data_IF_750864460944
#
_entry.id   IF_750864460944
#
_cell.length_a   1.000
_cell.length_b   1.000
_cell.length_c   1.000
_cell.angle_alpha   90.00
_cell.angle_beta   90.00
_cell.angle_gamma   90.00
#
_symmetry.space_group_name_H-M   'P 1'
#
loop_
_entity.id
_entity.type
_entity.pdbx_description
1 polymer ?
#
# COMPACT_ATOMS: atom_id res chain seq x y z
N UNK A 1 54.55 -11.95 22.40
CA UNK A 1 53.82 -13.14 22.40
C UNK A 1 53.18 -13.59 23.74
N UNK A 2 51.69 -13.20 23.62
CA UNK A 2 50.88 -13.35 24.76
C UNK A 2 49.71 -14.58 24.47
N UNK A 3 49.65 -15.03 25.92
CA UNK A 3 48.74 -16.48 25.99
C UNK A 3 46.95 -16.03 25.91
N UNK A 4 46.50 -16.24 25.07
CA UNK A 4 45.01 -16.39 25.03
C UNK A 4 44.02 -17.05 26.34
N UNK A 5 44.32 -17.78 26.85
CA UNK A 5 43.71 -18.27 27.71
C UNK A 5 43.23 -17.76 29.43
N UNK A 6 42.25 -17.24 29.36
CA UNK A 6 41.60 -16.69 30.72
C UNK A 6 40.59 -15.67 30.59
N UNK A 7 39.87 -15.70 29.49
CA UNK A 7 38.76 -15.02 29.55
C UNK A 7 37.44 -15.53 29.76
N UNK A 8 37.08 -15.89 30.80
CA UNK A 8 35.53 -16.65 31.58
C UNK A 8 34.79 -15.43 31.27
N UNK A 9 33.96 -15.72 30.53
CA UNK A 9 32.13 -15.25 30.40
C UNK A 9 31.51 -15.42 31.26
N UNK A 10 31.72 -14.82 32.23
CA UNK A 10 30.53 -15.12 33.36
C UNK A 10 29.04 -15.03 32.52
N UNK A 11 28.25 -16.00 32.19
CA UNK A 11 26.79 -16.40 31.62
C UNK A 11 26.19 -15.52 32.75
N UNK A 12 25.44 -14.27 32.35
CA UNK A 12 24.27 -14.17 32.79
C UNK A 12 23.13 -14.79 33.28
N UNK A 13 22.65 -14.93 34.34
CA UNK A 13 21.83 -16.09 34.86
C UNK A 13 20.36 -15.08 34.31
N UNK A 14 20.23 -16.43 33.51
CA UNK A 14 18.97 -16.13 32.58
C UNK A 14 17.64 -17.16 33.62
N UNK A 15 17.09 -16.12 34.27
CA UNK A 15 15.69 -16.93 34.68
C UNK A 15 15.27 -17.37 33.84
N UNK A 16 15.07 -18.99 33.96
CA UNK A 16 14.34 -19.78 33.25
C UNK A 16 12.91 -19.90 34.04
N UNK A 17 12.19 -19.88 33.92
CA UNK A 17 10.61 -19.64 33.91
C UNK A 17 10.75 -21.68 34.15
N UNK A 18 10.10 -21.98 35.17
CA UNK A 18 9.44 -23.24 35.18
C UNK A 18 9.52 -24.09 33.61
N UNK A 19 10.34 -24.70 33.15
CA UNK A 19 10.27 -25.08 31.47
C UNK A 19 9.63 -26.66 31.90
N UNK A 20 9.10 -27.04 32.57
CA UNK A 20 8.42 -28.52 33.62
C UNK A 20 6.92 -27.50 33.15
N UNK A 21 6.08 -28.37 32.45
CA UNK A 21 4.53 -28.72 32.06
C UNK A 21 3.77 -29.35 32.94
N UNK A 22 3.15 -28.98 33.38
CA UNK A 22 2.01 -29.47 34.42
C UNK A 22 2.22 -31.06 34.79
N UNK A 23 2.42 -31.57 33.07
CA UNK A 23 2.12 -33.10 33.52
C UNK A 23 3.40 -33.98 34.03
N UNK A 24 5.10 -33.00 34.27
CA UNK A 24 5.70 -33.39 34.74
C UNK A 24 5.88 -33.74 36.27
N UNK A 25 4.91 -32.61 36.80
CA UNK A 25 4.83 -32.32 38.34
C UNK A 25 3.44 -33.60 38.39
N UNK A 26 2.75 -33.96 37.86
CA UNK A 26 2.10 -35.02 38.13
C UNK A 26 2.74 -36.51 37.87
N UNK A 27 3.12 -36.66 37.06
CA UNK A 27 4.18 -37.94 36.75
C UNK A 27 5.34 -37.78 38.15
N UNK A 28 5.83 -36.74 38.62
CA UNK A 28 6.66 -37.09 39.72
C UNK A 28 6.22 -37.38 40.98
N UNK A 29 4.92 -36.80 40.85
CA UNK A 29 4.15 -37.18 42.44
C UNK A 29 3.47 -38.75 42.35
N UNK A 30 3.91 -39.31 41.20
CA UNK A 30 3.48 -40.53 41.12
C UNK A 30 4.22 -41.93 41.71
N UNK A 31 5.79 -40.86 41.86
CA UNK A 31 6.48 -42.15 42.16
C UNK A 31 6.81 -41.88 43.65
N UNK A 32 6.57 -43.17 44.45
CA UNK A 32 6.58 -44.24 45.72
C UNK A 32 8.25 -44.27 45.60
N UNK A 33 9.16 -43.71 46.72
CA UNK A 33 10.69 -43.65 46.39
C UNK A 33 10.79 -45.49 46.46
N UNK A 34 10.98 -46.31 45.81
CA UNK A 34 10.95 -47.75 46.42
C UNK A 34 12.42 -48.38 46.11
N UNK A 35 12.85 -47.23 46.43
CA UNK A 35 14.62 -47.69 46.51
C UNK A 35 15.51 -48.73 47.39
N UNK A 36 14.31 -49.56 47.91
CA UNK A 36 14.39 -51.27 48.37
C UNK A 36 13.46 -52.06 48.48
N UNK A 37 13.31 -52.73 47.52
CA UNK A 37 12.34 -54.22 47.90
C UNK A 37 13.59 -55.45 47.78
N UNK A 38 13.66 -56.11 49.46
CA UNK A 38 14.20 -57.26 49.62
C UNK A 38 13.81 -58.34 48.90
N UNK A 39 14.86 -59.29 47.84
CA UNK A 39 14.83 -60.27 47.09
C UNK A 39 13.93 -61.49 48.19
N UNK A 40 12.91 -61.90 47.86
CA UNK A 40 12.00 -62.94 48.25
C UNK A 40 11.52 -63.75 46.61
N UNK A 41 12.00 -64.90 46.43
CA UNK A 41 12.00 -65.38 45.51
C UNK A 41 10.61 -66.44 45.85
N UNK A 42 9.36 -66.15 44.58
CA UNK A 42 8.71 -66.79 44.64
C UNK A 42 7.39 -65.74 43.59
N UNK A 43 8.04 -65.99 42.06
CA UNK A 43 6.18 -66.19 41.69
C UNK A 43 6.35 -66.22 40.12
N UNK A 44 6.11 -66.96 39.23
CA UNK A 44 6.08 -67.28 37.57
C UNK A 44 4.49 -66.23 37.06
N UNK A 45 4.95 -64.83 36.93
CA UNK A 45 4.01 -64.37 36.40
C UNK A 45 4.13 -64.67 34.69
N UNK A 46 2.98 -64.83 33.88
CA UNK A 46 3.47 -64.82 32.08
C UNK A 46 3.79 -63.21 32.07
N UNK A 47 5.23 -62.98 31.67
CA UNK A 47 5.79 -61.81 30.48
C UNK A 47 5.31 -61.11 29.59
N UNK A 48 3.45 -61.41 29.65
CA UNK A 48 2.78 -60.68 28.51
C UNK A 48 1.96 -59.91 28.90
N UNK A 49 1.91 -59.09 29.97
CA UNK A 49 1.61 -57.82 30.33
C UNK A 49 3.00 -57.29 30.24
N UNK A 50 3.09 -56.87 28.39
CA UNK A 50 3.51 -55.94 27.95
C UNK A 50 4.02 -54.49 28.83
N UNK A 51 4.84 -54.22 29.91
CA UNK A 51 4.78 -52.97 30.63
C UNK A 51 4.12 -51.04 29.75
N UNK A 52 3.42 -51.21 29.53
CA UNK A 52 2.83 -49.73 28.57
C UNK A 52 4.36 -48.75 28.98
N UNK A 53 4.74 -48.67 27.66
CA UNK A 53 6.07 -48.48 27.64
C UNK A 53 5.86 -46.81 27.72
N UNK A 54 6.46 -46.10 28.72
CA UNK A 54 6.39 -45.31 29.43
C UNK A 54 7.52 -44.54 28.44
N UNK A 55 7.52 -43.41 27.55
CA UNK A 55 8.36 -42.77 26.94
C UNK A 55 9.66 -42.35 27.83
N UNK A 56 10.78 -42.05 27.47
CA UNK A 56 12.21 -41.29 28.11
C UNK A 56 11.67 -39.68 28.22
N UNK A 57 11.99 -39.13 28.93
CA UNK A 57 11.96 -37.67 28.86
C UNK A 57 12.67 -37.25 27.59
N UNK A 58 13.96 -37.92 27.05
CA UNK A 58 14.36 -37.39 26.05
C UNK A 58 13.37 -37.58 24.32
N UNK A 59 12.78 -38.95 24.61
CA UNK A 59 11.94 -38.98 23.77
C UNK A 59 10.92 -38.00 23.71
N UNK A 60 10.13 -37.69 24.74
CA UNK A 60 8.90 -36.22 24.74
C UNK A 60 9.73 -35.38 24.22
N UNK A 61 11.01 -35.08 24.55
CA UNK A 61 11.85 -33.93 23.95
C UNK A 61 11.90 -33.50 22.53
N UNK A 62 12.43 -34.72 22.30
CA UNK A 62 12.58 -35.09 21.04
C UNK A 62 11.36 -34.79 20.03
N UNK A 63 10.17 -35.75 20.51
CA UNK A 63 8.55 -35.00 19.89
C UNK A 63 8.16 -33.91 19.74
N UNK A 64 8.45 -32.85 20.61
CA UNK A 64 8.27 -31.43 21.04
C UNK A 64 9.00 -30.87 19.97
N UNK A 65 10.58 -30.83 20.00
CA UNK A 65 11.21 -30.47 19.26
C UNK A 65 11.02 -30.08 17.95
N UNK A 66 10.35 -31.87 17.33
CA UNK A 66 9.70 -32.01 16.00
C UNK A 66 8.62 -31.51 15.74
N UNK A 67 7.72 -31.18 16.67
CA UNK A 67 6.55 -30.60 16.77
C UNK A 67 6.66 -29.13 16.47
N UNK A 68 7.91 -28.59 17.18
CA UNK A 68 8.18 -26.81 17.34
C UNK A 68 8.70 -26.79 16.01
N UNK A 69 9.64 -27.66 15.71
CA UNK A 69 9.99 -27.27 13.96
C UNK A 69 8.90 -27.46 12.90
N UNK A 70 8.25 -28.08 13.29
CA UNK A 70 7.00 -28.62 11.96
C UNK A 70 6.09 -27.19 11.83
N UNK A 71 6.02 -26.63 13.06
CA UNK A 71 5.22 -24.96 13.26
C UNK A 71 6.32 -24.07 12.52
N UNK A 72 7.40 -24.20 13.10
CA UNK A 72 7.90 -23.22 12.66
C UNK A 72 8.40 -23.27 10.92
N UNK A 73 8.68 -24.24 10.62
CA UNK A 73 8.46 -24.74 9.15
C UNK A 73 6.72 -23.85 8.51
N UNK A 74 6.11 -24.28 9.05
CA UNK A 74 5.11 -23.62 8.37
C UNK A 74 4.65 -22.07 8.45
N UNK A 75 5.24 -21.75 9.23
CA UNK A 75 5.04 -19.96 9.64
C UNK A 75 6.32 -19.53 9.07
N UNK A 76 7.31 -20.24 8.35
CA UNK A 76 8.36 -19.54 7.36
C UNK A 76 7.51 -19.31 5.84
N UNK A 77 6.85 -20.61 5.88
CA UNK A 77 6.32 -20.46 4.39
C UNK A 77 4.91 -19.92 4.15
N UNK A 78 3.83 -19.92 5.12
CA UNK A 78 3.02 -18.33 5.40
C UNK A 78 3.86 -16.98 5.13
N UNK A 79 4.87 -16.73 5.81
CA UNK A 79 5.38 -15.63 5.60
C UNK A 79 6.32 -15.07 4.43
N UNK A 80 6.71 -16.07 3.58
CA UNK A 80 7.21 -16.15 2.17
C UNK A 80 5.87 -15.89 1.52
N UNK A 81 5.07 -16.71 1.45
CA UNK A 81 3.83 -16.53 0.49
C UNK A 81 3.21 -14.55 0.70
N UNK A 82 3.03 -14.69 2.26
CA UNK A 82 2.82 -12.77 2.25
C UNK A 82 3.71 -12.29 1.78
N UNK A 83 4.88 -12.47 1.86
CA UNK A 83 5.73 -11.54 1.09
C UNK A 83 5.82 -11.36 -0.22
N UNK A 84 5.31 -12.60 -0.85
CA UNK A 84 5.01 -12.51 -2.35
C UNK A 84 3.78 -11.78 -2.98
N UNK A 85 3.33 -11.81 -2.03
CA UNK A 85 2.19 -11.24 -2.04
C UNK A 85 1.80 -9.57 -1.87
N UNK A 86 2.57 -9.30 -1.33
CA UNK A 86 2.93 -7.91 -0.88
C UNK A 86 3.87 -7.04 -2.01
N UNK A 87 4.92 -7.95 -2.41
CA UNK A 87 5.71 -7.42 -3.64
C UNK A 87 5.27 -7.04 -4.44
N UNK A 88 3.91 -8.22 -4.89
CA UNK A 88 3.33 -7.84 -6.43
C UNK A 88 2.28 -6.43 -6.21
N UNK A 89 1.75 -6.40 -4.80
CA UNK A 89 0.76 -4.65 -4.78
C UNK A 89 2.04 -3.86 -4.85
N UNK A 90 3.43 -3.77 -4.40
CA UNK A 90 3.83 -2.61 -4.58
C UNK A 90 4.21 -2.43 -5.90
N UNK A 91 4.73 -3.36 -6.69
CA UNK A 91 4.78 -3.34 -8.39
C UNK A 91 3.82 -2.76 -9.21
N UNK A 92 2.42 -3.34 -8.42
CA UNK A 92 0.63 -2.87 -8.70
C UNK A 92 0.52 -1.10 -8.64
N UNK A 93 1.02 -1.14 -7.50
CA UNK A 93 1.16 0.73 -6.86
C UNK A 93 1.87 1.21 -7.88
N UNK A 94 3.39 0.75 -7.96
CA UNK A 94 3.85 1.98 -8.40
C UNK A 94 4.01 1.79 -10.13
N UNK A 95 3.18 0.99 -10.54
CA UNK A 95 2.57 0.89 -12.22
C UNK A 95 1.13 1.99 -12.15
N UNK A 96 0.62 1.64 -10.99
CA UNK A 96 -0.76 3.08 -11.25
C UNK A 96 -0.41 4.16 -11.08
N UNK A 97 0.41 4.51 -10.25
CA UNK A 97 0.93 5.86 -10.20
C UNK A 97 1.89 6.32 -11.17
N UNK A 98 2.53 5.16 -11.49
CA UNK A 98 3.62 6.08 -13.09
C UNK A 98 1.98 6.47 -13.97
N UNK A 99 1.09 5.32 -14.63
CA UNK A 99 0.23 5.85 -15.13
C UNK A 99 -0.77 6.94 -15.09
N UNK A 100 -0.90 7.49 -13.68
CA UNK A 100 -1.60 8.54 -13.54
C UNK A 100 -0.39 9.62 -13.13
N UNK A 101 0.38 9.73 -13.43
CA UNK A 101 1.57 10.75 -13.68
C UNK A 101 1.51 11.44 -15.23
N UNK A 102 1.52 9.93 -15.83
CA UNK A 102 1.77 10.35 -17.56
C UNK A 102 0.58 11.10 -18.16
N UNK A 103 -0.78 10.40 -17.48
CA UNK A 103 -1.44 11.63 -17.60
C UNK A 103 -1.73 12.76 -17.12
N UNK A 104 -1.86 12.81 -15.82
CA UNK A 104 -1.50 14.48 -15.17
C UNK A 104 -0.87 14.92 -16.38
N UNK A 105 0.32 14.68 -16.51
CA UNK A 105 1.27 15.69 -17.43
C UNK A 105 0.61 16.20 -18.63
N UNK A 106 0.31 15.46 -19.85
CA UNK A 106 -0.39 15.05 -20.75
C UNK A 106 -1.46 16.10 -20.33
N UNK A 107 -2.70 16.60 -19.38
CA UNK A 107 -3.42 16.89 -19.47
C UNK A 107 -3.06 18.83 -18.87
N UNK A 108 -1.78 18.41 -18.46
CA UNK A 108 -0.89 19.98 -17.96
C UNK A 108 -0.09 20.70 -18.76
N UNK A 109 0.21 19.51 -20.11
CA UNK A 109 0.82 20.39 -21.47
C UNK A 109 -0.64 20.67 -22.10
N UNK A 110 -2.06 19.90 -22.11
CA UNK A 110 -3.10 20.23 -22.84
C UNK A 110 -3.74 21.75 -22.50
N UNK A 111 -3.63 21.89 -20.82
CA UNK A 111 -3.86 23.32 -20.46
C UNK A 111 -3.41 24.63 -20.51
N UNK A 112 -1.90 24.18 -21.11
CA UNK A 112 -0.73 24.76 -21.15
C UNK A 112 -1.02 25.51 -22.51
N UNK A 113 -1.33 24.65 -23.55
CA UNK A 113 -1.28 25.02 -24.81
C UNK A 113 -2.76 25.31 -24.68
N UNK A 114 -4.11 25.34 -24.30
CA UNK A 114 -5.41 25.85 -24.07
C UNK A 114 -5.28 27.67 -23.81
N UNK A 115 -4.59 27.52 -22.90
CA UNK A 115 -4.04 28.83 -22.07
C UNK A 115 -3.67 29.54 -22.58
N UNK A 116 -2.38 29.62 -24.08
CA UNK A 116 -1.26 30.09 -24.54
C UNK A 116 -2.66 30.99 -25.78
N UNK A 117 -3.37 29.45 -26.18
CA UNK A 117 -4.57 30.07 -27.53
C UNK A 117 -5.75 30.48 -27.27
N UNK A 118 -5.86 30.68 -26.08
CA UNK A 118 -6.94 31.46 -25.29
C UNK A 118 -6.52 33.18 -25.21
N UNK A 119 -4.85 33.22 -24.87
CA UNK A 119 -4.12 34.53 -24.88
C UNK A 119 -4.25 35.25 -26.13
N UNK A 120 -3.88 34.50 -27.23
CA UNK A 120 -3.78 34.77 -28.74
C UNK A 120 -5.24 35.10 -29.07
N UNK A 121 -6.25 34.52 -28.68
CA UNK A 121 -7.63 34.64 -29.05
C UNK A 121 -7.81 35.95 -28.43
N UNK A 122 -7.86 36.22 -27.45
CA UNK A 122 -8.07 37.43 -26.91
C UNK A 122 -7.73 38.57 -27.15
N UNK A 123 -6.26 38.72 -27.36
CA UNK A 123 -5.49 39.42 -28.20
C UNK A 123 -6.35 40.13 -29.78
N UNK A 124 -5.84 38.65 -30.44
CA UNK A 124 -7.03 38.97 -31.43
C UNK A 124 -8.03 40.18 -31.73
N UNK A 125 -8.98 39.21 -30.63
CA UNK A 125 -10.58 40.11 -30.32
C UNK A 125 -10.30 41.52 -30.13
N UNK A 126 -8.96 41.70 -29.24
CA UNK A 126 -8.67 43.22 -29.01
C UNK A 126 -8.75 43.90 -30.33
N UNK A 127 -7.17 43.52 -31.20
CA UNK A 127 -7.09 44.38 -32.58
C UNK A 127 -8.08 44.44 -33.43
N UNK A 128 -9.10 43.35 -33.74
CA UNK A 128 -10.12 43.09 -34.72
C UNK A 128 -11.62 44.18 -34.16
N UNK A 129 -11.20 45.04 -32.71
CA UNK A 129 -12.22 45.91 -32.17
C UNK A 129 -13.52 44.70 -31.93
N UNK A 130 -13.58 43.82 -32.26
CA UNK A 130 -14.25 42.94 -31.68
C UNK A 130 -15.07 42.83 -30.38
N UNK A 131 -14.06 43.41 -29.87
CA UNK A 131 -14.75 43.49 -28.23
C UNK A 131 -15.30 45.17 -28.04
N UNK A 132 -16.03 45.20 -29.59
CA UNK A 132 -16.98 46.15 -28.84
C UNK A 132 -18.47 45.35 -28.44
N UNK A 133 -19.13 46.22 -27.80
CA UNK A 133 -20.71 45.91 -27.25
C UNK A 133 -21.62 46.06 -28.22
N UNK A 134 -22.18 45.17 -27.92
CA UNK A 134 -23.62 45.17 -28.51
C UNK A 134 -24.23 46.55 -29.26
N UNK A 135 -24.33 47.25 -28.07
CA UNK A 135 -24.61 48.98 -27.37
C UNK A 135 -23.69 49.68 -29.02
N UNK A 136 -22.72 49.33 -28.81
CA UNK A 136 -21.69 50.29 -29.43
C UNK A 136 -22.17 50.37 -30.82
N UNK A 137 -22.44 48.67 -31.65
CA UNK A 137 -22.65 47.98 -32.91
C UNK A 137 -24.17 49.41 -33.20
N UNK A 138 -25.15 49.46 -31.69
CA UNK A 138 -26.57 49.35 -31.82
C UNK A 138 -26.48 51.26 -32.59
N UNK A 139 -25.50 51.84 -31.66
CA UNK A 139 -25.16 53.02 -31.75
C UNK A 139 -25.11 53.49 -33.03
N UNK A 140 -23.91 52.73 -33.24
CA UNK A 140 -23.51 53.66 -34.90
C UNK A 140 -24.08 52.43 -36.30
N UNK A 141 -24.64 51.86 -36.15
CA UNK A 141 -25.86 51.75 -37.10
C UNK A 141 -27.19 52.75 -36.83
N UNK A 142 -27.17 53.16 -35.59
CA UNK A 142 -28.22 54.06 -35.77
C UNK A 142 -28.21 55.97 -36.49
N UNK A 143 -26.54 56.02 -36.19
CA UNK A 143 -25.94 57.09 -36.63
C UNK A 143 -26.02 57.46 -38.19
N UNK A 144 -25.60 56.07 -38.72
CA UNK A 144 -25.38 55.34 -40.04
C UNK A 144 -27.25 55.71 -41.09
N UNK A 145 -27.78 55.49 -40.21
CA UNK A 145 -29.16 55.38 -40.78
C UNK A 145 -29.67 56.65 -40.83
N UNK A 146 -28.79 57.73 -39.63
CA UNK A 146 -29.07 58.50 -39.73
C UNK A 146 -29.08 59.46 -41.04
N UNK A 147 -27.39 59.56 -41.42
CA UNK A 147 -27.26 59.91 -42.25
C UNK A 147 -27.22 59.67 -43.57
N UNK A 148 -27.66 58.59 -43.64
CA UNK A 148 -28.47 57.93 -45.06
C UNK A 148 -29.52 58.95 -45.46
N UNK A 149 -30.44 59.01 -44.41
CA UNK A 149 -32.01 59.80 -44.21
C UNK A 149 -31.54 61.34 -44.79
N UNK A 150 -30.16 61.78 -44.25
CA UNK A 150 -30.04 63.47 -44.69
C UNK A 150 -29.62 63.26 -45.99
N UNK A 151 -28.72 62.32 -46.27
CA UNK A 151 -28.14 62.34 -47.54
C UNK A 151 -29.32 62.24 -48.58
N UNK A 152 -30.38 61.47 -48.46
CA UNK A 152 -31.30 61.00 -49.42
C UNK A 152 -32.06 62.81 -49.77
N UNK A 153 -32.32 63.30 -48.67
CA UNK A 153 -32.82 64.30 -48.63
C UNK A 153 -32.03 65.80 -49.25
N UNK A 154 -30.66 65.85 -49.21
CA UNK A 154 -29.70 66.47 -50.03
C UNK A 154 -30.24 66.55 -51.19
N UNK A 155 -30.08 65.11 -52.13
CA UNK A 155 -30.18 64.17 -53.22
C UNK A 155 -31.57 64.95 -53.85
N UNK A 156 -32.85 64.40 -52.92
CA UNK A 156 -33.86 64.83 -53.43
C UNK A 156 -33.83 66.03 -53.64
N UNK A 157 -32.97 67.04 -53.04
CA UNK A 157 -33.01 68.72 -53.11
C UNK A 157 -32.52 69.23 -54.09
N UNK A 158 -31.51 68.49 -54.45
CA UNK A 158 -30.84 68.47 -56.11
C UNK A 158 -31.17 68.39 -57.20
N UNK A 159 -32.38 67.11 -56.91
CA UNK A 159 -32.66 66.52 -58.08
C UNK A 159 -33.45 67.60 -58.53
N UNK A 160 -34.78 68.12 -57.61
CA UNK A 160 -35.49 69.13 -57.66
C UNK A 160 -34.43 70.74 -58.21
N UNK A 161 -33.95 70.84 -57.93
CA UNK A 161 -32.85 72.11 -58.39
C UNK A 161 -33.13 72.00 -60.08
N UNK A 162 -32.52 70.57 -60.59
CA UNK A 162 -32.09 69.82 -61.95
C UNK A 162 -33.34 70.37 -62.84
N UNK A 163 -34.28 69.93 -62.25
CA UNK A 163 -35.69 69.93 -62.80
C UNK A 163 -36.39 71.35 -63.47
N UNK A 164 -35.46 72.37 -62.84
CA UNK A 164 -35.81 73.50 -62.91
C UNK A 164 -34.93 74.31 -64.26
#
# INVERSE_FOLDING_TARGET
MSNPRNQTRRMKRFTVGPMTTPEYYGWWSKRVNDNIPELSQEDVRPMEEYPQVVPSEIEIIKQDFKKKNSELGKRIEQLDEEKMHLKLDVDVQKLQTEKLRKGKNKAEEDLESLKTDYKKLRLLMRTARLEKTSEQWHQEIREEKTRLIKLRASLSKIEEMKKK
#
